data_IF_376021777864
#
_entry.id   IF_376021777864
#
_cell.length_a   1.000
_cell.length_b   1.000
_cell.length_c   1.000
_cell.angle_alpha   90.00
_cell.angle_beta   90.00
_cell.angle_gamma   90.00
#
_symmetry.space_group_name_H-M   'P 1'
#
loop_
_entity.id
_entity.type
_entity.pdbx_description
1 polymer ?
#
# COMPACT_ATOMS: atom_id res chain seq x y z
N UNK A 1 8.20 8.17 -22.68
CA UNK A 1 7.39 9.91 -21.72
C UNK A 1 5.80 9.18 -21.31
N UNK A 2 5.75 9.32 -20.11
CA UNK A 2 4.46 9.12 -19.41
C UNK A 2 3.21 9.91 -20.27
N UNK A 3 1.79 9.46 -21.05
CA UNK A 3 1.23 10.19 -21.20
C UNK A 3 -0.17 10.24 -20.38
N UNK A 4 -0.21 9.68 -19.27
CA UNK A 4 -0.87 9.69 -18.26
C UNK A 4 -0.85 10.00 -16.84
N UNK A 5 -1.08 11.22 -15.93
CA UNK A 5 -1.16 10.77 -14.74
C UNK A 5 -0.72 9.66 -13.99
N UNK A 6 0.71 10.07 -13.02
CA UNK A 6 0.51 9.03 -11.96
C UNK A 6 1.23 9.56 -11.39
N UNK A 7 0.95 8.83 -9.79
CA UNK A 7 1.47 9.24 -8.45
C UNK A 7 2.76 8.41 -8.02
N UNK A 8 3.73 9.00 -7.32
CA UNK A 8 4.67 8.04 -6.95
C UNK A 8 4.76 7.85 -5.75
N UNK A 9 4.52 6.36 -4.76
CA UNK A 9 3.76 7.00 -3.85
C UNK A 9 5.00 5.87 -2.38
N UNK A 10 5.56 7.01 -1.34
CA UNK A 10 6.21 5.87 -0.69
C UNK A 10 5.13 5.18 0.21
N UNK A 11 5.22 3.55 -0.09
CA UNK A 11 4.67 2.73 0.73
C UNK A 11 5.13 2.30 2.33
N UNK A 12 3.73 2.45 3.17
CA UNK A 12 4.83 2.07 4.48
C UNK A 12 6.29 2.67 5.04
N UNK A 13 6.05 3.89 5.29
CA UNK A 13 7.41 4.49 5.89
C UNK A 13 7.26 3.92 7.58
N UNK A 14 7.23 2.75 8.29
CA UNK A 14 7.03 2.26 9.41
C UNK A 14 8.04 2.36 10.86
N UNK A 15 7.16 3.35 11.18
CA UNK A 15 7.51 3.57 12.67
C UNK A 15 7.54 2.29 13.63
N UNK A 16 8.21 1.60 14.46
CA UNK A 16 7.73 0.50 15.00
C UNK A 16 7.62 0.95 16.60
N UNK A 17 8.28 1.63 17.24
CA UNK A 17 8.28 2.28 18.27
C UNK A 17 8.90 3.88 18.47
N UNK A 18 8.50 4.78 19.56
CA UNK A 18 8.68 6.20 19.97
C UNK A 18 10.43 6.34 20.25
N UNK A 19 10.87 5.22 19.81
CA UNK A 19 12.46 5.58 19.75
C UNK A 19 12.99 7.09 18.83
N UNK A 20 13.86 7.99 19.29
CA UNK A 20 14.39 8.87 18.19
C UNK A 20 15.08 7.94 17.20
N UNK A 21 15.48 6.84 17.20
CA UNK A 21 16.32 6.39 15.97
C UNK A 21 15.48 5.81 14.81
N UNK A 22 14.14 5.29 15.33
CA UNK A 22 13.46 4.92 14.47
C UNK A 22 12.67 6.08 14.28
N UNK A 23 12.49 7.24 14.66
CA UNK A 23 11.69 8.27 14.36
C UNK A 23 12.54 9.37 13.21
N UNK A 24 14.06 9.09 13.37
CA UNK A 24 14.71 10.07 12.65
C UNK A 24 15.45 8.77 11.45
N UNK A 25 15.34 7.88 11.54
CA UNK A 25 15.23 6.92 10.22
C UNK A 25 14.22 7.05 9.41
N UNK A 26 13.14 7.07 9.81
CA UNK A 26 11.84 7.39 8.83
C UNK A 26 12.02 8.82 8.62
N UNK A 27 12.22 9.95 9.48
CA UNK A 27 12.65 11.11 8.80
C UNK A 27 13.51 11.15 7.21
N UNK A 28 14.24 10.71 7.63
CA UNK A 28 15.66 10.70 6.84
C UNK A 28 15.09 9.72 5.46
N UNK A 29 14.03 8.77 5.61
CA UNK A 29 13.86 7.99 4.44
C UNK A 29 12.73 9.20 3.71
N UNK A 30 11.85 9.81 4.67
CA UNK A 30 10.64 10.53 3.94
C UNK A 30 12.05 11.91 3.01
N UNK A 31 12.54 12.85 3.40
CA UNK A 31 13.78 13.32 2.65
C UNK A 31 13.96 12.89 1.86
N UNK A 32 14.59 11.85 1.64
CA UNK A 32 14.93 10.86 0.43
C UNK A 32 14.49 10.45 -0.28
N UNK A 33 12.96 10.74 0.00
CA UNK A 33 12.18 10.08 -1.14
C UNK A 33 11.18 11.64 -1.63
N UNK A 34 10.81 12.43 -0.84
CA UNK A 34 11.11 14.09 -1.47
C UNK A 34 12.15 14.39 -2.45
N UNK A 35 13.01 13.81 -2.18
CA UNK A 35 14.65 14.40 -2.97
C UNK A 35 14.26 13.53 -4.51
N UNK A 36 13.45 12.15 -4.14
CA UNK A 36 13.38 11.23 -5.47
C UNK A 36 12.38 12.07 -5.84
N UNK A 37 11.69 12.96 -5.47
CA UNK A 37 10.38 13.30 -6.35
C UNK A 37 9.40 12.45 -5.91
N UNK A 38 9.06 11.87 -4.92
CA UNK A 38 7.89 11.16 -4.38
C UNK A 38 6.75 12.34 -4.01
N UNK A 39 5.46 12.06 -4.51
CA UNK A 39 4.40 12.61 -4.59
C UNK A 39 3.24 12.47 -3.57
N UNK A 40 3.56 10.93 -2.93
CA UNK A 40 2.90 10.90 -1.79
C UNK A 40 3.29 9.85 -0.81
N UNK A 41 3.07 9.68 0.80
CA UNK A 41 3.89 8.73 1.76
C UNK A 41 2.68 8.21 2.26
N UNK A 42 3.10 7.07 2.73
CA UNK A 42 2.37 6.58 3.86
C UNK A 42 2.82 6.05 4.91
N UNK A 43 2.69 7.22 6.15
CA UNK A 43 3.36 7.28 7.28
C UNK A 43 2.51 6.22 8.49
N UNK A 44 3.20 4.84 8.35
CA UNK A 44 2.87 3.61 9.21
C UNK A 44 3.24 3.73 11.14
N UNK A 45 2.46 4.44 11.14
CA UNK A 45 2.92 4.50 13.49
C UNK A 45 1.90 3.73 14.05
N UNK A 46 1.35 2.70 13.04
CA UNK A 46 0.11 2.17 13.58
C UNK A 46 0.62 0.87 14.49
N UNK A 47 2.16 0.77 15.03
CA UNK A 47 2.56 -0.32 15.42
C UNK A 47 2.53 0.52 16.99
N UNK A 48 2.28 1.49 17.48
CA UNK A 48 2.33 2.45 18.69
C UNK A 48 1.15 2.50 18.93
N UNK A 49 0.62 3.21 19.99
CA UNK A 49 -0.44 3.91 20.72
C UNK A 49 -1.01 4.50 20.11
N UNK A 50 -2.44 4.90 20.02
CA UNK A 50 -2.99 6.46 19.29
C UNK A 50 -2.55 7.61 19.43
N UNK A 51 -2.09 7.75 20.77
CA UNK A 51 -1.60 8.89 21.38
C UNK A 51 -0.12 9.19 20.61
N UNK A 52 0.65 8.34 20.70
CA UNK A 52 2.15 8.22 19.99
C UNK A 52 2.25 8.19 18.30
N UNK A 53 0.89 7.26 17.54
CA UNK A 53 0.90 7.59 16.62
C UNK A 53 0.88 8.92 16.19
N UNK A 54 -0.32 9.53 16.25
CA UNK A 54 -0.87 10.68 15.81
C UNK A 54 0.47 11.55 16.21
N UNK A 55 1.47 12.24 17.29
CA UNK A 55 2.44 12.23 17.63
C UNK A 55 3.58 12.23 16.61
N UNK A 56 3.85 11.19 16.42
CA UNK A 56 5.06 10.76 15.18
C UNK A 56 4.46 11.14 13.88
N UNK A 57 3.10 10.93 13.09
CA UNK A 57 2.48 11.66 12.57
C UNK A 57 3.04 12.94 12.07
N UNK A 58 1.96 13.46 13.20
CA UNK A 58 2.42 15.46 12.99
C UNK A 58 3.57 15.60 12.70
N UNK A 59 5.03 14.93 13.61
CA UNK A 59 6.02 15.33 13.31
C UNK A 59 6.77 15.00 12.15
N UNK A 60 5.98 13.90 11.71
CA UNK A 60 6.87 13.29 10.37
C UNK A 60 6.12 14.08 9.16
N UNK A 61 5.03 13.96 9.19
CA UNK A 61 4.01 14.83 7.92
C UNK A 61 4.74 16.40 7.58
N UNK A 62 5.18 16.49 8.69
CA UNK A 62 4.84 18.05 8.45
C UNK A 62 5.96 18.98 6.89
N UNK A 63 7.04 18.38 6.67
CA UNK A 63 7.57 18.59 5.67
C UNK A 63 6.70 18.07 4.24
N UNK A 64 5.78 17.09 4.19
CA UNK A 64 4.89 16.67 2.89
C UNK A 64 3.69 18.02 2.89
N UNK A 65 2.76 17.96 4.34
CA UNK A 65 1.61 18.83 4.18
C UNK A 65 2.16 20.74 3.65
N UNK A 66 3.77 21.07 4.47
CA UNK A 66 4.03 22.24 3.99
C UNK A 66 4.31 22.23 2.19
N UNK A 67 4.25 21.26 1.56
CA UNK A 67 4.74 20.82 0.14
C UNK A 67 3.34 20.57 -0.49
N UNK A 68 2.41 20.34 0.19
CA UNK A 68 0.94 19.71 -0.13
C UNK A 68 0.71 18.54 -0.76
N UNK A 69 2.12 17.74 -0.38
CA UNK A 69 1.62 16.60 -1.38
C UNK A 69 1.11 15.50 -0.48
N UNK A 70 0.65 14.15 -0.91
CA UNK A 70 -0.16 13.32 -0.46
C UNK A 70 0.15 12.98 0.65
N UNK A 71 -0.99 12.71 1.71
CA UNK A 71 -0.87 12.03 3.18
C UNK A 71 -1.69 10.82 3.37
N UNK A 72 -0.91 9.54 3.25
CA UNK A 72 -1.52 8.28 4.22
C UNK A 72 -1.03 8.14 5.31
N UNK A 73 -1.82 7.92 6.18
CA UNK A 73 -2.05 7.56 7.28
C UNK A 73 -2.62 5.73 7.86
N UNK A 74 -2.55 5.28 8.57
CA UNK A 74 -2.31 4.17 9.68
C UNK A 74 -2.76 3.89 11.00
N UNK A 75 -4.16 3.28 10.79
CA UNK A 75 -4.72 2.86 12.19
C UNK A 75 -5.08 1.08 12.25
N UNK A 76 -4.45 0.58 13.86
CA UNK A 76 -4.55 -0.65 13.71
C UNK A 76 -3.25 -1.32 13.93
N UNK A 77 -2.71 -2.04 15.09
CA UNK A 77 -1.74 -2.44 15.58
C UNK A 77 -1.50 -4.24 14.29
N UNK A 78 -0.86 -3.58 13.20
CA UNK A 78 -0.11 -5.07 12.66
C UNK A 78 0.92 -5.74 13.50
N UNK A 79 0.17 -6.65 14.60
CA UNK A 79 1.00 -7.67 15.37
C UNK A 79 1.44 -8.90 14.39
N UNK A 80 2.91 -9.15 14.84
CA UNK A 80 3.94 -9.94 13.95
C UNK A 80 2.34 -11.49 13.88
N UNK A 81 3.06 -12.35 12.45
CA UNK A 81 2.21 -13.49 12.08
C UNK A 81 2.19 -13.97 13.97
N UNK A 82 0.91 -14.58 13.39
CA UNK A 82 0.43 -15.29 14.75
C UNK A 82 -0.30 -15.10 15.87
N UNK A 83 -0.62 -13.76 15.92
CA UNK A 83 -1.78 -13.30 16.80
C UNK A 83 -3.07 -12.88 16.14
N UNK A 84 -4.14 -13.05 16.72
CA UNK A 84 -5.72 -12.84 16.03
C UNK A 84 -5.88 -11.20 16.04
N UNK A 85 -5.02 -10.82 14.76
CA UNK A 85 -5.48 -9.44 14.66
C UNK A 85 -6.68 -8.56 14.72
N UNK A 86 -7.24 -7.83 15.49
CA UNK A 86 -8.34 -7.09 15.86
C UNK A 86 -8.83 -6.18 14.85
N UNK A 87 -9.52 -6.73 13.87
CA UNK A 87 -10.03 -5.30 13.15
C UNK A 87 -10.21 -3.66 13.56
N UNK A 88 -9.55 -3.00 13.02
CA UNK A 88 -9.88 -1.87 13.50
C UNK A 88 -11.19 -1.33 13.94
N UNK A 89 -11.22 -0.29 14.94
CA UNK A 89 -12.95 0.11 15.04
C UNK A 89 -13.06 1.37 14.80
N UNK A 90 -14.38 1.64 14.44
CA UNK A 90 -14.73 3.38 14.77
C UNK A 90 -14.12 4.17 15.14
N UNK A 91 -14.04 3.83 17.00
CA UNK A 91 -13.80 4.98 17.79
C UNK A 91 -11.89 5.19 17.53
N UNK A 92 -11.43 3.93 16.99
CA UNK A 92 -9.34 4.26 17.13
C UNK A 92 -9.37 4.62 15.66
N UNK A 93 -10.04 4.73 14.59
CA UNK A 93 -10.29 5.18 13.16
C UNK A 93 -10.34 7.31 13.70
N UNK A 94 -11.64 7.03 14.14
CA UNK A 94 -12.23 8.96 14.92
C UNK A 94 -11.12 9.14 15.60
N UNK A 95 -10.27 8.51 16.92
CA UNK A 95 -9.45 8.83 17.77
C UNK A 95 -8.21 9.56 17.17
N UNK A 96 -7.80 8.72 15.97
CA UNK A 96 -6.72 9.00 15.37
C UNK A 96 -6.62 10.38 14.78
N UNK A 97 -7.49 10.33 13.69
CA UNK A 97 -8.02 11.71 12.92
C UNK A 97 -8.55 12.85 13.74
N UNK A 98 -8.94 12.67 14.88
CA UNK A 98 -9.19 14.01 16.00
C UNK A 98 -8.19 14.58 16.17
N UNK A 99 -7.11 13.85 16.88
CA UNK A 99 -5.81 13.96 17.52
C UNK A 99 -5.03 14.47 16.07
N UNK A 100 -5.27 14.10 15.10
CA UNK A 100 -4.66 14.37 13.75
C UNK A 100 -4.85 16.14 13.44
N UNK A 101 -6.61 15.79 13.45
CA UNK A 101 -6.78 17.56 13.39
C UNK A 101 -6.36 18.47 14.09
N UNK A 102 -6.53 18.53 15.14
CA UNK A 102 -5.71 19.05 16.57
C UNK A 102 -4.77 18.99 16.20
N UNK A 103 -3.54 18.06 16.19
CA UNK A 103 -2.27 18.99 15.29
C UNK A 103 -2.14 19.65 14.35
N UNK A 104 -3.11 19.69 13.27
CA UNK A 104 -3.18 20.41 12.08
C UNK A 104 -2.78 19.53 11.00
N UNK A 105 -2.92 18.29 11.07
CA UNK A 105 -2.32 17.37 10.31
C UNK A 105 -3.65 17.05 9.39
N UNK A 106 -3.81 17.06 7.77
CA UNK A 106 -4.93 16.64 7.34
C UNK A 106 -4.18 15.57 6.51
N UNK A 107 -4.93 14.35 6.13
CA UNK A 107 -4.92 12.52 5.96
C UNK A 107 -5.25 12.85 4.35
N UNK A 108 -4.86 12.38 3.21
CA UNK A 108 -6.28 12.01 2.32
C UNK A 108 -6.60 10.93 2.30
N UNK A 109 -5.71 9.89 2.90
CA UNK A 109 -5.81 8.36 3.21
C UNK A 109 -5.69 7.52 4.08
N UNK A 110 -6.81 6.99 5.02
CA UNK A 110 -6.64 6.07 6.16
C UNK A 110 -6.63 4.78 5.51
N UNK A 111 -5.40 3.76 6.07
CA UNK A 111 -4.97 2.06 6.27
C UNK A 111 -5.86 1.91 7.13
N UNK A 112 -6.45 0.72 7.10
CA UNK A 112 -7.10 0.11 8.51
C UNK A 112 -6.96 -1.42 8.11
N UNK A 113 -7.14 -2.41 9.33
CA UNK A 113 -6.90 -3.22 9.36
C UNK A 113 -8.56 -3.67 9.33
N UNK A 114 -9.00 -4.29 8.19
CA UNK A 114 -9.91 -4.81 7.73
C UNK A 114 -10.56 -6.28 7.62
N UNK A 115 -8.95 -7.28 8.01
CA UNK A 115 -8.85 -8.59 7.74
C UNK A 115 -8.69 -9.05 6.49
N UNK A 116 -7.64 -8.16 6.01
CA UNK A 116 -7.41 -8.59 4.68
C UNK A 116 -5.35 -8.76 5.20
N UNK A 117 -5.10 -9.60 4.36
CA UNK A 117 -3.61 -10.51 4.65
C UNK A 117 -2.70 -9.98 3.81
N UNK A 118 -1.82 -9.32 4.34
CA UNK A 118 -0.48 -9.22 3.55
C UNK A 118 -0.12 -10.33 2.54
N UNK A 119 -0.01 -10.65 1.65
CA UNK A 119 0.60 -12.04 0.80
C UNK A 119 -0.37 -12.66 -0.16
N UNK A 120 0.73 -14.04 -0.37
CA UNK A 120 -0.31 -15.37 -1.23
C UNK A 120 -1.69 -15.79 0.30
N UNK A 121 -2.74 -16.24 0.36
CA UNK A 121 -3.24 -16.90 0.75
C UNK A 121 -3.31 -17.85 0.66
N UNK A 122 -2.92 -19.20 1.80
CA UNK A 122 -2.55 -20.99 1.28
C UNK A 122 -3.83 -21.50 0.78
N UNK A 123 -3.58 -22.74 0.24
CA UNK A 123 -5.11 -23.64 -0.14
C UNK A 123 -6.25 -23.50 0.98
N UNK A 124 -7.58 -23.26 0.66
CA UNK A 124 -8.68 -23.45 1.95
C UNK A 124 -8.74 -22.33 2.42
N UNK A 125 -7.25 -21.50 3.15
CA UNK A 125 -7.48 -20.20 3.66
C UNK A 125 -8.81 -19.17 3.25
N UNK A 126 -9.60 -18.56 3.97
CA UNK A 126 -10.57 -18.12 4.01
C UNK A 126 -10.31 -16.39 3.92
N UNK A 127 -10.55 -15.63 2.76
CA UNK A 127 -10.38 -14.37 2.67
C UNK A 127 -11.08 -13.94 3.58
N UNK A 128 -10.84 -12.59 4.43
CA UNK A 128 -11.58 -12.04 5.05
C UNK A 128 -11.34 -10.26 5.48
N UNK A 129 -12.10 -9.96 4.37
CA UNK A 129 -11.90 -8.66 4.34
C UNK A 129 -13.64 -7.90 4.75
N UNK A 130 -13.55 -7.29 5.83
CA UNK A 130 -15.01 -6.77 6.48
C UNK A 130 -15.07 -5.49 5.76
N UNK A 131 -16.08 -5.44 4.43
CA UNK A 131 -16.48 -4.44 3.68
C UNK A 131 -17.51 -3.81 4.71
N UNK A 132 -18.39 -4.11 5.63
CA UNK A 132 -19.01 -3.39 6.39
C UNK A 132 -18.51 -2.67 7.46
N UNK A 133 -17.56 -3.21 8.25
CA UNK A 133 -16.38 -2.30 9.01
C UNK A 133 -15.79 -1.17 8.19
N UNK A 134 -15.65 -1.75 7.35
CA UNK A 134 -14.77 -0.37 6.26
C UNK A 134 -15.69 0.66 5.78
N UNK A 135 -17.04 -0.08 5.86
CA UNK A 135 -18.31 1.45 5.46
C UNK A 135 -18.10 2.12 6.30
N UNK A 136 -18.47 1.63 7.89
CA UNK A 136 -18.67 2.11 9.12
C UNK A 136 -17.68 2.91 9.64
N UNK A 137 -16.29 2.77 9.26
CA UNK A 137 -15.08 3.98 9.88
C UNK A 137 -15.18 4.77 8.42
N UNK A 138 -15.30 4.31 7.16
CA UNK A 138 -16.13 5.68 6.37
C UNK A 138 -16.69 7.06 6.40
N UNK A 139 -17.79 6.45 6.96
CA UNK A 139 -18.69 7.46 7.06
C UNK A 139 -18.44 7.78 8.35
N UNK A 140 -17.65 7.58 9.34
CA UNK A 140 -17.43 8.07 10.94
C UNK A 140 -16.26 9.13 10.78
N UNK A 141 -15.50 8.78 9.60
CA UNK A 141 -14.57 9.66 9.26
C UNK A 141 -14.51 10.54 7.96
N UNK A 142 -14.88 10.31 6.75
CA UNK A 142 -15.17 10.93 5.71
C UNK A 142 -15.75 12.13 5.70
N UNK A 143 -16.79 12.82 6.58
CA UNK A 143 -17.60 13.99 6.17
C UNK A 143 -17.17 14.77 7.38
N UNK A 144 -16.10 14.04 8.29
CA UNK A 144 -15.60 15.34 9.58
C UNK A 144 -13.90 15.71 8.89
N UNK A 145 -13.39 14.75 8.06
CA UNK A 145 -11.98 15.07 7.98
C UNK A 145 -11.62 14.76 6.54
N UNK A 146 -12.58 15.03 5.42
CA UNK A 146 -12.60 14.66 4.29
C UNK A 146 -11.24 13.70 3.58
N UNK A 147 -11.38 12.45 4.98
CA UNK A 147 -10.15 10.84 4.32
C UNK A 147 -10.98 9.73 3.98
N UNK A 148 -10.24 9.45 2.74
CA UNK A 148 -10.98 8.19 1.91
C UNK A 148 -9.76 7.05 2.77
N UNK A 149 -10.45 5.55 2.44
CA UNK A 149 -9.95 4.10 2.88
C UNK A 149 -8.53 4.09 1.95
N UNK A 150 -7.45 3.60 2.43
CA UNK A 150 -6.63 2.69 1.76
C UNK A 150 -6.72 1.07 2.23
N UNK A 151 -7.24 0.10 1.19
CA UNK A 151 -6.99 -0.70 1.24
C UNK A 151 -5.59 -1.71 1.38
N UNK A 152 -4.99 -2.27 2.08
CA UNK A 152 -3.82 -3.00 2.05
C UNK A 152 -3.87 -4.28 1.66
N UNK A 153 -2.91 -4.56 1.40
CA UNK A 153 -2.95 -6.40 0.93
C UNK A 153 -4.75 -6.93 0.08
N UNK A 154 -4.24 -6.49 -1.09
CA UNK A 154 -5.09 -7.05 -2.35
C UNK A 154 -5.00 -8.41 -3.24
N UNK A 155 -3.56 -8.87 -2.51
CA UNK A 155 -2.94 -10.37 -3.45
C UNK A 155 -4.12 -11.54 -3.13
N UNK A 156 -5.00 -11.99 -4.09
CA UNK A 156 -5.73 -12.86 -3.73
C UNK A 156 -7.14 -12.56 -3.81
N UNK A 157 -7.93 -11.05 -3.39
CA UNK A 157 -8.91 -11.09 -3.09
C UNK A 157 -9.73 -11.16 -4.73
N UNK A 158 -10.95 -11.83 -4.61
CA UNK A 158 -11.56 -11.85 -5.66
C UNK A 158 -11.96 -10.61 -6.15
N UNK A 159 -12.01 -10.79 -7.46
CA UNK A 159 -12.55 -9.19 -8.33
C UNK A 159 -13.83 -8.77 -8.09
N UNK A 160 -14.58 -9.90 -7.80
CA UNK A 160 -16.00 -9.31 -7.09
C UNK A 160 -16.63 -8.43 -5.59
N UNK A 161 -15.06 -8.98 -5.34
CA UNK A 161 -15.12 -8.01 -3.91
C UNK A 161 -14.32 -6.87 -3.96
N UNK A 162 -12.93 -6.48 -4.75
CA UNK A 162 -12.42 -5.84 -5.50
C UNK A 162 -13.86 -4.89 -6.17
N UNK A 163 -14.54 -5.03 -6.99
CA UNK A 163 -15.79 -4.60 -7.11
C UNK A 163 -16.56 -3.45 -6.16
N UNK A 164 -16.56 -4.13 -5.11
CA UNK A 164 -17.27 -2.96 -3.82
C UNK A 164 -16.11 -2.19 -3.16
N UNK A 165 -15.31 -2.08 -3.19
CA UNK A 165 -14.21 -1.66 -2.49
C UNK A 165 -14.33 0.35 -2.81
N UNK A 166 -15.07 0.74 -3.59
CA UNK A 166 -15.23 2.09 -4.29
C UNK A 166 -17.01 2.38 -3.89
N UNK A 167 -17.73 1.36 -3.01
CA UNK A 167 -19.17 1.32 -2.49
C UNK A 167 -18.48 1.76 -0.67
N UNK A 168 -17.47 1.42 -0.37
CA UNK A 168 -16.93 1.51 1.09
C UNK A 168 -16.09 2.87 1.43
N UNK A 169 -15.70 3.80 0.31
CA UNK A 169 -15.02 4.57 0.32
C UNK A 169 -13.80 4.45 0.55
N UNK A 170 -13.29 2.80 -0.09
CA UNK A 170 -11.85 2.71 -0.21
C UNK A 170 -11.23 3.22 -1.94
N UNK A 171 -10.46 4.32 -2.08
CA UNK A 171 -9.64 4.75 -3.09
C UNK A 171 -8.09 4.55 -3.41
N UNK A 172 -7.55 3.91 -2.73
CA UNK A 172 -6.52 3.03 -2.78
C UNK A 172 -6.47 1.87 -2.88
N UNK A 173 -5.81 1.23 -3.34
CA UNK A 173 -5.64 -0.21 -3.36
C UNK A 173 -4.23 -0.99 -3.38
N UNK A 174 -3.60 -1.28 -2.80
CA UNK A 174 -2.13 -1.79 -2.54
C UNK A 174 -2.34 -3.45 -3.29
N UNK A 175 -1.47 -3.50 -4.39
CA UNK A 175 -1.22 -4.55 -5.43
C UNK A 175 0.14 -5.07 -5.22
N UNK A 176 0.85 -5.77 -4.28
CA UNK A 176 2.45 -6.64 -3.96
C UNK A 176 2.77 -7.64 -4.35
N UNK A 177 2.61 -8.47 -4.01
CA UNK A 177 2.83 -9.82 -3.79
C UNK A 177 2.22 -10.68 -5.45
N UNK A 178 1.25 -10.18 -5.89
CA UNK A 178 0.98 -10.74 -7.23
C UNK A 178 1.80 -10.03 -8.56
N UNK A 179 2.37 -9.05 -7.95
CA UNK A 179 3.27 -8.68 -9.01
C UNK A 179 4.45 -9.46 -9.14
N UNK A 180 4.36 -10.19 -8.02
CA UNK A 180 6.05 -10.52 -7.73
C UNK A 180 5.72 -12.39 -8.27
N UNK A 181 4.22 -12.80 -8.19
CA UNK A 181 3.62 -13.87 -8.83
C UNK A 181 3.88 -13.95 -9.96
N UNK A 182 3.44 -12.99 -10.86
CA UNK A 182 3.59 -12.69 -12.13
C UNK A 182 5.12 -12.35 -13.02
N UNK A 183 5.81 -11.51 -12.29
CA UNK A 183 7.27 -11.83 -12.87
C UNK A 183 7.76 -13.54 -12.48
N UNK A 184 7.79 -14.09 -11.30
CA UNK A 184 8.27 -15.28 -11.32
C UNK A 184 7.37 -16.57 -12.25
N UNK A 185 6.48 -16.30 -12.45
CA UNK A 185 5.97 -17.04 -13.54
C UNK A 185 6.24 -17.09 -14.62
N UNK A 186 6.52 -15.84 -15.55
CA UNK A 186 7.09 -15.35 -16.75
C UNK A 186 8.88 -15.60 -16.77
N UNK A 187 10.00 -15.98 -15.76
CA UNK A 187 11.07 -16.25 -15.50
C UNK A 187 11.32 -17.49 -16.20
N UNK A 188 12.83 -17.36 -17.19
CA UNK A 188 13.11 -18.98 -17.38
C UNK A 188 12.86 -20.05 -16.22
N UNK A 189 12.66 -20.94 -16.61
CA UNK A 189 13.10 -21.79 -15.96
C UNK A 189 13.74 -22.44 -15.01
N UNK A 190 14.81 -22.33 -16.08
CA UNK A 190 15.91 -22.73 -15.64
C UNK A 190 16.51 -21.54 -14.27
N UNK A 191 16.11 -20.19 -14.27
CA UNK A 191 16.69 -19.07 -13.55
C UNK A 191 15.73 -19.64 -12.30
N UNK A 192 14.47 -19.93 -12.62
CA UNK A 192 13.30 -19.93 -11.26
C UNK A 192 13.64 -20.86 -10.37
N UNK A 193 13.92 -22.20 -11.09
CA UNK A 193 14.80 -23.25 -10.24
C UNK A 193 15.75 -23.28 -9.56
N UNK A 194 17.22 -22.10 -10.07
CA UNK A 194 18.27 -21.55 -8.81
C UNK A 194 17.68 -20.92 -7.64
N UNK A 195 16.84 -20.07 -8.11
CA UNK A 195 16.09 -19.13 -7.13
C UNK A 195 15.48 -19.59 -6.20
N UNK A 196 14.36 -20.90 -6.28
CA UNK A 196 14.20 -21.91 -5.26
C UNK A 196 15.57 -22.85 -4.50
N UNK A 197 16.02 -23.44 -5.33
CA UNK A 197 17.34 -24.05 -4.76
C UNK A 197 17.69 -22.87 -3.77
N UNK A 198 18.14 -21.90 -4.04
CA UNK A 198 19.46 -21.04 -3.01
C UNK A 198 17.85 -20.64 -1.75
N UNK A 199 16.74 -20.38 -1.54
CA UNK A 199 15.72 -19.84 -1.35
C UNK A 199 15.26 -21.03 -0.38
N UNK A 200 15.32 -22.27 -0.65
CA UNK A 200 15.33 -23.72 0.28
C UNK A 200 16.55 -23.54 0.91
N UNK A 201 18.14 -23.43 0.76
CA UNK A 201 19.01 -23.69 1.45
C UNK A 201 19.37 -22.70 2.26
N UNK A 202 18.82 -21.14 1.95
CA UNK A 202 19.30 -20.00 2.89
C UNK A 202 17.82 -20.37 4.01
N UNK A 203 16.67 -21.08 3.93
CA UNK A 203 15.91 -21.41 4.70
C UNK A 203 15.00 -19.76 4.36
N UNK A 204 14.99 -19.31 3.48
CA UNK A 204 14.16 -18.15 3.34
C UNK A 204 12.91 -18.94 2.40
N UNK A 205 12.13 -17.48 2.58
CA UNK A 205 11.46 -17.06 1.80
C UNK A 205 11.99 -16.99 -0.34
N UNK A 206 11.04 -17.21 -1.05
CA UNK A 206 11.37 -16.82 -2.31
C UNK A 206 11.61 -15.58 -2.66
N UNK A 207 10.99 -15.05 -2.05
CA UNK A 207 10.75 -13.29 -2.46
C UNK A 207 12.52 -12.74 -2.12
N UNK A 208 13.32 -13.09 -1.40
CA UNK A 208 14.47 -13.18 -0.96
C UNK A 208 15.55 -13.51 -1.63
N UNK A 209 15.20 -14.01 -2.88
CA UNK A 209 15.97 -14.57 -4.02
C UNK A 209 16.22 -13.67 -5.06
N UNK A 210 14.85 -12.56 -4.98
CA UNK A 210 14.92 -11.55 -5.90
C UNK A 210 16.39 -10.38 -5.84
N UNK A 211 16.33 -10.43 -4.78
CA UNK A 211 17.97 -9.36 -4.66
C UNK A 211 18.99 -10.14 -4.83
N UNK A 212 19.33 -11.49 -4.98
CA UNK A 212 20.36 -11.92 -5.50
C UNK A 212 20.48 -12.69 -6.60
N UNK A 213 19.80 -12.61 -7.28
CA UNK A 213 19.36 -12.95 -8.71
C UNK A 213 19.07 -11.58 -9.97
N UNK A 214 19.46 -10.42 -9.13
CA UNK A 214 18.86 -9.38 -9.62
C UNK A 214 19.39 -9.19 -11.25
N UNK A 215 20.75 -9.52 -11.42
CA UNK A 215 21.19 -9.67 -12.37
C UNK A 215 21.45 -10.19 -13.24
N UNK A 216 20.84 -11.47 -13.30
CA UNK A 216 19.89 -12.66 -13.78
C UNK A 216 18.87 -12.26 -14.45
N UNK A 217 18.15 -11.87 -13.62
CA UNK A 217 16.23 -11.50 -13.51
C UNK A 217 16.00 -10.08 -14.83
N UNK A 218 17.32 -8.59 -14.30
CA UNK A 218 17.23 -7.78 -15.55
C UNK A 218 17.63 -8.39 -16.76
N UNK A 219 18.56 -9.24 -16.88
CA UNK A 219 19.39 -9.89 -18.19
C UNK A 219 18.50 -11.02 -18.60
N UNK A 220 17.30 -11.47 -18.16
CA UNK A 220 16.30 -12.51 -19.21
C UNK A 220 16.22 -11.99 -20.60
N UNK A 221 16.07 -13.09 -21.16
CA UNK A 221 15.37 -13.02 -22.66
C UNK A 221 14.32 -11.96 -22.67
N UNK A 222 14.56 -11.55 -23.86
CA UNK A 222 13.54 -10.34 -24.61
C UNK A 222 12.48 -10.69 -24.79
N UNK A 223 11.75 -12.09 -25.38
CA UNK A 223 10.44 -13.17 -24.97
C UNK A 223 9.92 -13.40 -24.04
N UNK A 224 10.88 -13.51 -22.78
CA UNK A 224 10.44 -14.13 -21.43
C UNK A 224 9.96 -12.51 -20.84
N UNK A 225 10.78 -11.49 -20.64
CA UNK A 225 10.14 -9.98 -20.55
C UNK A 225 9.14 -9.58 -20.96
N UNK A 226 8.75 -10.00 -22.31
CA UNK A 226 7.23 -9.73 -23.15
C UNK A 226 6.74 -10.25 -22.51
N UNK A 227 6.79 -11.56 -21.78
CA UNK A 227 5.49 -12.95 -21.57
C UNK A 227 5.17 -12.25 -20.10
N UNK A 228 6.03 -11.58 -19.41
CA UNK A 228 5.44 -11.19 -18.12
C UNK A 228 4.77 -9.77 -18.24
N UNK A 229 5.58 -8.77 -19.53
CA UNK A 229 4.67 -7.08 -19.62
C UNK A 229 2.96 -8.10 -19.97
N UNK A 230 2.92 -8.95 -21.51
CA UNK A 230 0.99 -8.94 -21.01
C UNK A 230 0.45 -9.78 -20.26
N UNK A 231 1.31 -10.57 -19.41
CA UNK A 231 0.87 -11.08 -18.05
C UNK A 231 0.06 -9.61 -16.94
N UNK A 232 1.22 -9.21 -16.97
CA UNK A 232 1.17 -7.81 -16.06
C UNK A 232 0.10 -6.74 -16.91
N UNK A 233 0.14 -6.04 -17.82
CA UNK A 233 -1.28 -5.94 -18.66
C UNK A 233 -2.50 -6.44 -18.33
N UNK A 234 -2.55 -7.27 -18.68
CA UNK A 234 -3.76 -8.47 -18.38
C UNK A 234 -4.21 -8.22 -17.04
N UNK A 235 -3.51 -8.48 -16.07
CA UNK A 235 -3.21 -8.43 -14.84
C UNK A 235 -4.23 -7.10 -14.25
N UNK A 236 -3.08 -6.21 -14.55
CA UNK A 236 -3.79 -4.79 -14.13
C UNK A 236 -5.08 -4.30 -14.95
N UNK A 237 -5.19 -4.59 -16.29
CA UNK A 237 -6.18 -4.15 -16.50
C UNK A 237 -7.76 -4.98 -15.87
N UNK A 238 -7.83 -6.39 -15.50
CA UNK A 238 -8.40 -7.10 -14.66
C UNK A 238 -8.27 -6.18 -13.39
N UNK A 239 -7.86 -6.03 -12.66
CA UNK A 239 -7.66 -5.42 -11.41
C UNK A 239 -8.15 -3.81 -11.62
N UNK A 240 -7.56 -2.69 -12.47
CA UNK A 240 -8.41 -1.24 -12.19
C UNK A 240 -9.67 -1.20 -13.18
N UNK A 241 -10.32 -2.52 -13.48
CA UNK A 241 -11.43 -2.75 -14.18
C UNK A 241 -12.74 -3.14 -13.10
N UNK A 242 -11.92 -4.39 -12.30
CA UNK A 242 -12.78 -4.68 -10.47
C UNK A 242 -12.79 -3.35 -9.49
N UNK A 243 -11.87 -2.95 -9.53
CA UNK A 243 -11.46 -1.26 -8.99
C UNK A 243 -12.34 -0.13 -9.40
N UNK A 244 -13.39 -0.48 -10.76
CA UNK A 244 -13.67 0.55 -10.85
C UNK A 244 -13.12 2.32 -11.47
N UNK A 245 -11.64 1.45 -12.05
CA UNK A 245 -10.39 3.18 -11.85
C UNK A 245 -10.42 3.49 -13.66
N UNK A 246 -11.55 3.06 -14.27
CA UNK A 246 -11.68 3.53 -15.78
C UNK A 246 -11.91 4.64 -15.84
N UNK A 247 -11.30 5.58 -16.38
CA UNK A 247 -11.67 6.73 -16.46
C UNK A 247 -10.93 8.03 -15.92
N UNK A 248 -10.67 7.84 -14.28
CA UNK A 248 -10.08 8.19 -13.06
C UNK A 248 -8.63 9.17 -13.75
N UNK A 249 -7.78 8.37 -14.63
CA UNK A 249 -6.36 9.11 -14.87
C UNK A 249 -6.36 10.48 -15.76
N UNK A 250 -8.19 10.32 -16.76
CA UNK A 250 -8.37 11.66 -17.80
C UNK A 250 -9.24 12.77 -16.58
N UNK A 251 -9.74 12.35 -15.55
CA UNK A 251 -10.18 13.51 -14.65
C UNK A 251 -9.00 14.34 -14.00
N UNK A 252 -8.03 13.51 -13.66
CA UNK A 252 -6.36 14.05 -13.39
C UNK A 252 -6.26 15.13 -13.95
N UNK A 253 -6.40 14.46 -15.12
CA UNK A 253 -4.98 14.98 -16.25
C UNK A 253 -6.05 16.69 -16.80
N UNK A 254 -7.88 16.28 -16.79
CA UNK A 254 -8.40 17.48 -17.05
C UNK A 254 -8.23 18.56 -15.81
N UNK A 255 -8.43 18.10 -15.07
CA UNK A 255 -7.79 18.90 -13.22
C UNK A 255 -6.10 19.65 -13.89
N UNK A 256 -5.51 18.94 -14.07
CA UNK A 256 -4.38 19.42 -14.36
C UNK A 256 -4.06 20.73 -15.20
N UNK A 257 -4.78 20.41 -16.34
CA UNK A 257 -4.69 21.42 -17.32
C UNK A 257 -5.59 23.31 -17.16
N UNK A 258 -6.47 22.23 -16.17
CA UNK A 258 -7.11 23.78 -16.23
C UNK A 258 -6.61 24.72 -14.80
N UNK A 259 -5.17 24.23 -14.56
CA UNK A 259 -4.67 25.14 -13.65
C UNK A 259 -2.91 25.52 -13.62
N UNK A 260 -3.04 24.71 -15.13
CA UNK A 260 -1.54 25.81 -15.76
C UNK A 260 -2.37 26.70 -16.74
#
# INVERSE_FOLDING_TARGET
RFSTPFVIHGDHITVKDTSEKEVEGSRALIEAEIDGGYTSFAIDASFNPIPDNARIVADLSRPIGERNLGLEVEVGEIKAAGSDATLSTVSEAVDLMERLATAGVEADLLAINNGSKHGNYLEGEKISIDLDRTREIYEAVHGRFDVSIAQHGITGTPLHLIGRFADCGIRKGNVGTQWQNVAHAGLPPALMQRMRDWAKEAGKDIKFATKQFKQEIDAIPAEDARKIEDAAYREALSLLRAFRAEGTAQIVADYLTVRV
#
